data_IF_149808422203
#
_entry.id   IF_149808422203
#
_cell.length_a   1.000
_cell.length_b   1.000
_cell.length_c   1.000
_cell.angle_alpha   90.00
_cell.angle_beta   90.00
_cell.angle_gamma   90.00
#
_symmetry.space_group_name_H-M   'P 1'
#
loop_
_entity.id
_entity.type
_entity.pdbx_description
1 polymer ?
#
# COMPACT_ATOMS: atom_id res chain seq x y z
N UNK A 1 -9.75 4.39 -6.12
CA UNK A 1 -10.74 3.81 -6.57
C UNK A 1 -11.27 4.41 -7.47
N UNK A 2 -12.17 5.48 -7.03
CA UNK A 2 -13.23 5.96 -8.14
C UNK A 2 -13.10 6.88 -9.51
N UNK A 3 -11.35 6.25 -9.87
CA UNK A 3 -11.20 7.40 -10.74
C UNK A 3 -11.25 6.27 -12.36
N UNK A 4 -10.69 5.38 -11.77
CA UNK A 4 -10.58 3.95 -12.76
C UNK A 4 -11.95 3.33 -13.01
N UNK A 5 -12.68 3.15 -11.58
CA UNK A 5 -14.06 2.93 -11.80
C UNK A 5 -14.92 4.08 -12.98
N UNK A 6 -15.23 4.79 -13.06
CA UNK A 6 -15.87 6.04 -13.62
C UNK A 6 -14.93 5.99 -14.79
N UNK A 7 -13.87 5.62 -15.39
CA UNK A 7 -13.65 5.58 -16.72
C UNK A 7 -13.83 4.12 -17.50
N UNK A 8 -14.18 3.23 -16.54
CA UNK A 8 -15.02 1.94 -17.19
C UNK A 8 -16.55 1.58 -17.50
N UNK A 9 -17.17 2.62 -16.68
CA UNK A 9 -18.12 2.74 -16.40
C UNK A 9 -18.34 4.00 -17.81
N UNK A 10 -17.65 5.11 -18.00
CA UNK A 10 -17.54 5.79 -19.32
C UNK A 10 -17.52 4.64 -20.59
N UNK A 11 -16.27 3.98 -20.49
CA UNK A 11 -16.46 3.19 -21.95
C UNK A 11 -17.38 2.31 -22.03
N UNK A 12 -17.87 1.55 -21.01
CA UNK A 12 -19.34 0.79 -20.86
C UNK A 12 -20.54 1.53 -21.90
N UNK A 13 -20.87 2.47 -21.14
CA UNK A 13 -21.33 3.80 -21.83
C UNK A 13 -21.32 4.09 -23.49
N UNK A 14 -20.77 4.60 -23.46
CA UNK A 14 -20.18 4.47 -25.13
C UNK A 14 -20.21 3.20 -25.47
N UNK A 15 -19.58 1.94 -25.84
CA UNK A 15 -20.20 0.95 -26.63
C UNK A 15 -21.45 0.48 -26.46
N UNK A 16 -22.09 1.11 -24.98
CA UNK A 16 -24.05 0.70 -25.10
C UNK A 16 -23.63 -1.38 -25.01
N UNK A 17 -22.75 -1.37 -23.75
CA UNK A 17 -22.40 -2.94 -23.29
C UNK A 17 -22.56 -2.77 -21.46
N UNK A 18 -23.44 -3.74 -21.23
CA UNK A 18 -23.34 -4.07 -19.93
C UNK A 18 -21.97 -4.35 -19.24
N UNK A 19 -22.17 -3.24 -17.71
CA UNK A 19 -20.85 -3.57 -16.80
C UNK A 19 -20.94 -4.02 -15.77
N UNK A 20 -20.53 -5.47 -15.62
CA UNK A 20 -20.27 -6.34 -14.77
C UNK A 20 -19.19 -6.46 -13.40
N UNK A 21 -18.84 -5.70 -12.58
CA UNK A 21 -17.84 -4.90 -11.89
C UNK A 21 -18.18 -6.22 -10.52
N UNK A 22 -16.99 -6.55 -9.61
CA UNK A 22 -17.03 -6.90 -8.33
C UNK A 22 -15.86 -6.41 -7.76
N UNK A 23 -15.93 -5.35 -6.63
CA UNK A 23 -15.78 -5.00 -5.62
C UNK A 23 -14.81 -5.69 -4.66
N UNK A 24 -13.69 -6.13 -4.75
CA UNK A 24 -12.79 -6.60 -3.57
C UNK A 24 -12.04 -5.57 -2.48
N UNK A 25 -12.33 -5.73 -1.27
CA UNK A 25 -11.82 -5.22 -0.08
C UNK A 25 -10.98 -6.15 0.76
N UNK A 26 -9.08 -5.69 0.86
CA UNK A 26 -8.52 -6.12 1.51
C UNK A 26 -8.40 -5.97 2.56
N UNK A 27 -9.06 -6.78 4.07
CA UNK A 27 -9.22 -6.40 5.42
C UNK A 27 -7.54 -5.96 5.86
N UNK A 28 -7.24 -4.75 5.99
CA UNK A 28 -5.79 -4.43 6.66
C UNK A 28 -4.63 -4.74 5.52
N UNK A 29 -5.37 -4.34 4.46
CA UNK A 29 -4.07 -4.25 3.40
C UNK A 29 -2.65 -4.26 3.97
N UNK A 30 -2.44 -3.11 3.91
CA UNK A 30 -1.28 -2.30 5.08
C UNK A 30 -0.58 -2.95 6.24
N UNK A 31 -1.61 -4.04 6.66
CA UNK A 31 -0.81 -4.54 7.80
C UNK A 31 -0.36 -6.60 7.49
N UNK A 32 -1.05 -6.61 6.06
CA UNK A 32 -0.54 -7.65 6.05
C UNK A 32 0.60 -7.69 5.05
N UNK A 33 1.00 -6.99 4.53
CA UNK A 33 2.74 -6.42 4.15
C UNK A 33 3.73 -6.61 5.00
N UNK A 34 4.17 -8.01 5.23
CA UNK A 34 5.31 -8.49 5.74
C UNK A 34 6.68 -8.13 4.86
N UNK A 35 7.56 -7.63 5.81
CA UNK A 35 8.87 -6.72 5.79
C UNK A 35 9.42 -7.62 4.87
N UNK A 36 9.77 -8.92 5.02
CA UNK A 36 10.37 -9.92 4.50
C UNK A 36 10.12 -10.50 2.95
N UNK A 37 9.09 -10.59 2.80
CA UNK A 37 8.73 -11.65 1.98
C UNK A 37 7.85 -10.51 0.87
N UNK A 38 7.44 -9.37 1.21
CA UNK A 38 6.92 -8.27 0.50
C UNK A 38 8.21 -7.36 0.18
N UNK A 39 8.73 -7.07 1.49
CA UNK A 39 9.94 -5.81 0.56
C UNK A 39 10.39 -6.44 -0.90
N UNK A 40 10.76 -7.28 -1.02
CA UNK A 40 10.92 -7.91 -2.45
C UNK A 40 11.02 -8.12 -3.81
N UNK A 41 8.90 -8.20 -2.96
CA UNK A 41 7.99 -8.13 -4.01
C UNK A 41 8.06 -6.18 -4.58
N UNK A 42 7.71 -5.62 -3.35
CA UNK A 42 7.23 -4.42 -3.53
C UNK A 42 8.03 -3.50 -3.96
N UNK A 43 10.08 -3.96 -3.90
CA UNK A 43 11.08 -3.21 -4.48
C UNK A 43 11.18 -3.59 -6.08
N UNK A 44 10.80 -5.08 -6.19
CA UNK A 44 10.92 -5.64 -7.69
C UNK A 44 9.59 -4.95 -8.49
N UNK A 45 8.80 -4.59 -8.18
CA UNK A 45 7.45 -3.79 -8.71
C UNK A 45 8.26 -2.46 -9.18
N UNK A 46 8.95 -1.69 -7.81
CA UNK A 46 9.15 0.35 -8.23
C UNK A 46 10.26 -0.08 -9.43
N UNK A 47 11.33 -0.99 -9.47
CA UNK A 47 12.46 -1.47 -10.35
C UNK A 47 11.69 -1.46 -11.73
N UNK A 48 10.78 -2.56 -11.89
CA UNK A 48 9.98 -2.92 -12.81
C UNK A 48 9.38 -1.59 -13.76
N UNK A 49 8.86 -0.58 -12.64
CA UNK A 49 8.13 0.59 -13.26
C UNK A 49 9.15 1.67 -13.34
N UNK A 50 10.79 1.70 -13.23
CA UNK A 50 11.77 2.43 -13.72
C UNK A 50 11.61 3.74 -12.74
N UNK A 51 11.82 3.11 -11.24
CA UNK A 51 11.87 4.09 -10.51
C UNK A 51 13.46 4.00 -10.26
N UNK A 52 13.92 5.21 -9.62
CA UNK A 52 15.35 5.01 -9.45
C UNK A 52 16.09 4.33 -7.99
N UNK A 53 17.15 4.09 -8.63
CA UNK A 53 17.86 2.99 -7.32
C UNK A 53 18.26 4.53 -6.09
N UNK A 54 17.95 5.67 -6.28
CA UNK A 54 17.87 6.29 -4.96
C UNK A 54 16.69 6.56 -4.38
N UNK A 55 15.62 6.50 -5.37
CA UNK A 55 14.39 6.71 -4.59
C UNK A 55 13.72 5.28 -3.90
N UNK A 56 14.55 3.79 -4.22
CA UNK A 56 14.24 2.83 -3.91
C UNK A 56 14.86 2.81 -2.62
N UNK A 57 16.25 3.10 -2.73
CA UNK A 57 17.08 3.15 -1.05
C UNK A 57 16.32 4.33 0.10
N UNK A 58 15.50 5.55 -0.77
CA UNK A 58 15.12 6.25 0.25
C UNK A 58 13.62 6.08 1.12
N UNK A 59 12.70 5.00 0.34
CA UNK A 59 11.72 4.53 0.64
C UNK A 59 12.17 2.87 1.25
N UNK A 60 13.37 2.56 1.00
CA UNK A 60 13.76 1.39 1.87
C UNK A 60 14.51 1.70 3.23
N UNK A 61 14.94 3.12 3.84
CA UNK A 61 15.64 3.63 4.87
C UNK A 61 14.30 3.98 5.41
N UNK A 62 13.09 5.00 4.40
CA UNK A 62 11.82 4.88 5.69
C UNK A 62 10.86 3.78 6.07
N UNK A 63 11.10 2.55 5.35
CA UNK A 63 10.72 1.18 5.64
C UNK A 63 12.15 0.38 5.93
N UNK A 64 12.53 0.73 7.39
CA UNK A 64 13.64 0.17 7.80
C UNK A 64 14.24 0.23 9.17
N UNK A 65 13.66 -0.32 10.62
CA UNK A 65 13.71 -0.42 12.01
C UNK A 65 13.60 1.01 12.33
N UNK A 66 12.00 0.86 11.61
CA UNK A 66 10.80 1.95 12.32
C UNK A 66 10.62 1.43 13.91
N UNK A 67 10.29 1.87 14.95
CA UNK A 67 9.55 1.71 16.17
C UNK A 67 8.46 2.67 16.06
N UNK A 68 7.38 2.19 16.63
CA UNK A 68 5.97 2.64 16.54
C UNK A 68 5.65 3.09 18.16
N UNK A 69 4.85 3.99 18.41
CA UNK A 69 3.90 4.09 19.43
C UNK A 69 2.84 4.18 19.41
N UNK A 70 2.01 3.18 20.12
CA UNK A 70 0.25 3.53 20.21
C UNK A 70 -0.09 4.66 21.10
N UNK A 71 -0.96 5.75 20.49
CA UNK A 71 -1.09 6.92 21.87
C UNK A 71 -2.86 6.26 21.76
N UNK A 72 -3.45 6.10 23.13
CA UNK A 72 -4.65 5.77 23.15
C UNK A 72 -4.90 7.07 24.27
N UNK A 73 -6.05 7.76 23.74
CA UNK A 73 -6.45 8.95 24.56
C UNK A 73 -5.39 10.00 25.45
N UNK A 74 -4.58 10.01 26.43
CA UNK A 74 -3.74 10.26 27.22
C UNK A 74 -2.59 9.47 27.40
N UNK A 75 -2.76 8.11 27.18
CA UNK A 75 -1.35 7.08 27.64
C UNK A 75 -0.63 6.48 26.63
N UNK A 76 0.45 6.67 26.08
CA UNK A 76 1.45 6.42 24.59
C UNK A 76 2.01 5.40 25.18
N UNK A 77 2.59 4.53 24.56
CA UNK A 77 2.96 2.91 24.91
C UNK A 77 3.90 3.35 24.70
N UNK A 78 4.75 2.21 25.07
CA UNK A 78 6.58 2.32 25.24
C UNK A 78 6.58 2.11 23.37
N UNK A 79 7.66 2.64 22.97
CA UNK A 79 8.15 2.49 21.92
C UNK A 79 8.51 0.44 21.66
N UNK A 80 8.08 0.44 20.49
CA UNK A 80 8.19 -1.29 19.60
C UNK A 80 8.66 -1.28 18.11
N UNK A 81 9.17 -2.11 18.02
CA UNK A 81 9.45 -2.31 16.37
C UNK A 81 8.30 -3.02 15.69
N UNK A 82 8.57 -2.28 14.49
CA UNK A 82 7.39 -2.52 13.24
C UNK A 82 7.91 -3.60 12.72
N UNK A 83 7.53 -5.19 13.10
CA UNK A 83 8.21 -6.07 12.24
C UNK A 83 7.54 -6.25 10.83
N UNK A 84 5.81 -6.01 11.21
CA UNK A 84 4.77 -5.94 10.45
C UNK A 84 4.46 -4.45 9.79
N UNK A 85 3.87 -4.69 8.91
CA UNK A 85 2.91 -3.02 8.78
C UNK A 85 3.67 -1.90 7.61
N UNK A 86 3.29 -1.54 6.77
CA UNK A 86 3.40 -0.34 6.62
C UNK A 86 2.62 0.66 7.00
N UNK A 87 2.83 1.82 7.82
CA UNK A 87 2.24 3.29 7.75
C UNK A 87 1.51 3.47 6.89
N UNK A 88 0.02 3.31 7.63
CA UNK A 88 -1.01 4.05 6.80
C UNK A 88 -1.25 5.57 7.62
N UNK A 89 -0.59 6.31 6.61
CA UNK A 89 -0.71 8.02 6.65
C UNK A 89 0.20 8.70 7.55
#
# INVERSE_FOLDING_TARGET
>A
MTFAARQLQEKCREQNRDLYTTFMDLTKAFDIVSRDVSCEGHWRVMVKFGCTGKFISMVHQLQNSMFARVVDDEDSSKAFPLTNRVKQG
#
